data_IF_556481622133
#
_entry.id   IF_556481622133
#
_cell.length_a   1.000
_cell.length_b   1.000
_cell.length_c   1.000
_cell.angle_alpha   90.00
_cell.angle_beta   90.00
_cell.angle_gamma   90.00
#
_symmetry.space_group_name_H-M   'P 1'
#
loop_
_entity.id
_entity.type
_entity.pdbx_description
1 polymer ?
#
# COMPACT_ATOMS: atom_id res chain seq x y z
N UNK A 1 -24.55 23.22 0.92
CA UNK A 1 -23.94 22.59 0.03
C UNK A 1 -23.30 21.38 0.23
N UNK A 2 -23.01 20.59 -0.83
CA UNK A 2 -22.44 19.34 -0.72
C UNK A 2 -21.04 19.25 -0.10
N UNK A 3 -20.76 18.84 0.66
CA UNK A 3 -19.32 18.79 1.60
C UNK A 3 -18.42 18.37 0.09
N UNK A 4 -17.29 18.96 0.06
CA UNK A 4 -16.01 18.74 -1.38
C UNK A 4 -15.56 17.07 -0.88
N UNK A 5 -15.40 16.72 -1.61
CA UNK A 5 -15.02 15.01 -1.77
C UNK A 5 -13.78 15.08 -2.37
N UNK A 6 -12.88 14.30 -2.25
CA UNK A 6 -11.78 13.66 -3.30
C UNK A 6 -12.12 12.29 -3.41
N UNK A 7 -12.31 12.07 -4.74
CA UNK A 7 -12.61 10.90 -5.13
C UNK A 7 -11.37 9.78 -5.28
N UNK A 8 -11.74 8.91 -5.23
CA UNK A 8 -9.88 8.16 -5.08
C UNK A 8 -10.63 6.45 -5.46
N UNK A 9 -9.69 6.24 -6.62
CA UNK A 9 -9.85 4.40 -6.72
C UNK A 9 -8.34 3.93 -6.01
N UNK A 10 -8.73 3.11 -5.08
CA UNK A 10 -7.29 2.17 -4.68
C UNK A 10 -7.34 1.03 -5.18
N UNK A 11 -6.61 0.02 -5.80
CA UNK A 11 -6.12 -0.93 -6.52
C UNK A 11 -5.32 -1.77 -5.70
N UNK A 12 -5.38 -2.94 -5.47
CA UNK A 12 -3.92 -3.84 -5.21
C UNK A 12 -4.16 -4.93 -5.97
N UNK A 13 -2.89 -5.65 -6.22
CA UNK A 13 -2.48 -6.13 -7.05
C UNK A 13 -1.22 -6.64 -6.73
N UNK A 14 -1.05 -8.11 -6.90
CA UNK A 14 0.17 -9.17 -6.56
C UNK A 14 0.36 -9.86 -8.36
N UNK A 15 1.38 -8.96 -8.52
CA UNK A 15 1.86 -9.19 -9.99
C UNK A 15 2.47 -10.48 -11.08
N UNK A 16 2.84 -11.35 -9.61
CA UNK A 16 3.54 -12.57 -9.59
C UNK A 16 4.70 -12.54 -10.49
N UNK A 17 5.49 -11.62 -10.66
CA UNK A 17 6.83 -11.16 -11.12
C UNK A 17 6.67 -10.80 -12.22
N UNK A 18 5.43 -11.15 -13.00
CA UNK A 18 5.45 -10.87 -14.62
C UNK A 18 5.14 -9.25 -15.03
N UNK A 19 4.88 -8.92 -16.47
CA UNK A 19 4.58 -7.96 -16.83
C UNK A 19 3.17 -7.71 -17.18
N UNK A 20 2.19 -6.90 -16.68
CA UNK A 20 0.70 -7.19 -16.80
C UNK A 20 0.55 -7.20 -18.72
N UNK A 21 -0.65 -7.47 -19.22
CA UNK A 21 -0.96 -7.51 -20.19
C UNK A 21 -1.65 -5.90 -20.56
N UNK A 22 -0.85 -4.67 -20.89
CA UNK A 22 -2.16 -3.40 -20.87
C UNK A 22 -2.75 -3.45 -21.69
N UNK A 23 -3.38 -3.78 -22.77
CA UNK A 23 -5.02 -3.34 -23.05
C UNK A 23 -6.15 -4.19 -22.39
N UNK A 24 -5.63 -5.80 -21.92
CA UNK A 24 -6.27 -6.85 -21.20
C UNK A 24 -6.67 -5.96 -19.51
N UNK A 25 -5.60 -5.89 -19.33
CA UNK A 25 -5.55 -5.02 -17.93
C UNK A 25 -6.63 -3.48 -18.23
N UNK A 26 -6.37 -2.57 -19.01
CA UNK A 26 -7.14 -1.31 -19.19
C UNK A 26 -8.75 -1.35 -19.25
N UNK A 27 -9.06 -2.44 -20.43
CA UNK A 27 -10.26 -2.91 -20.04
C UNK A 27 -11.03 -3.31 -18.73
N UNK A 28 -9.94 -4.15 -18.26
CA UNK A 28 -10.73 -4.35 -16.29
C UNK A 28 -11.08 -3.09 -15.93
N UNK A 29 -10.02 -2.21 -15.88
CA UNK A 29 -9.75 -0.85 -14.95
C UNK A 29 -10.93 -0.01 -15.09
N UNK A 30 -11.26 -0.01 -16.62
CA UNK A 30 -12.44 0.85 -17.28
C UNK A 30 -13.65 0.48 -16.40
N UNK A 31 -13.43 -0.90 -16.44
CA UNK A 31 -15.45 -1.35 -16.16
C UNK A 31 -15.13 -0.97 -14.44
N UNK A 32 -13.84 -0.77 -13.65
CA UNK A 32 -14.01 -0.31 -12.53
C UNK A 32 -13.82 1.18 -12.00
N UNK A 33 -14.21 2.27 -13.48
CA UNK A 33 -14.09 3.66 -13.63
C UNK A 33 -15.64 3.84 -13.25
N UNK A 34 -16.62 3.46 -14.49
CA UNK A 34 -17.89 3.26 -14.62
C UNK A 34 -18.29 2.75 -13.50
N UNK A 35 -18.35 1.83 -12.35
CA UNK A 35 -18.90 0.95 -10.88
C UNK A 35 -19.14 2.39 -9.92
N UNK A 36 -20.69 2.54 -10.48
CA UNK A 36 -21.41 3.85 -9.59
C UNK A 36 -21.06 5.06 -9.10
N UNK A 37 -20.22 5.45 -10.59
CA UNK A 37 -19.41 6.52 -10.71
C UNK A 37 -19.66 7.15 -11.89
N UNK A 38 -19.77 8.67 -12.06
CA UNK A 38 -20.13 9.52 -13.43
C UNK A 38 -18.87 9.70 -14.26
N UNK A 39 -17.89 9.82 -13.08
CA UNK A 39 -16.42 11.35 -13.67
C UNK A 39 -15.40 9.61 -13.56
N UNK A 40 -14.64 9.98 -14.26
CA UNK A 40 -12.99 9.41 -13.90
C UNK A 40 -12.56 10.22 -12.13
N UNK A 41 -11.92 9.18 -11.62
CA UNK A 41 -11.31 9.69 -10.19
C UNK A 41 -10.55 10.32 -10.12
N UNK A 42 -10.15 11.11 -9.12
CA UNK A 42 -9.43 12.39 -8.94
C UNK A 42 -8.13 12.09 -9.19
N UNK A 43 -8.23 10.64 -8.02
CA UNK A 43 -6.76 9.98 -7.82
C UNK A 43 -6.92 8.55 -7.82
N UNK A 44 -5.97 7.77 -8.44
CA UNK A 44 -5.92 6.47 -8.43
C UNK A 44 -3.98 6.11 -7.67
N UNK A 45 -4.38 5.42 -6.85
CA UNK A 45 -3.39 4.55 -6.06
C UNK A 45 -3.33 2.95 -6.08
N UNK A 46 -2.08 2.74 -6.85
CA UNK A 46 -1.58 1.09 -7.23
C UNK A 46 -1.26 0.70 -5.88
N UNK A 47 -1.30 -0.55 -4.87
CA UNK A 47 -0.37 -1.04 -4.14
C UNK A 47 -0.22 -2.27 -5.13
N UNK A 48 1.11 -2.72 -5.23
CA UNK A 48 1.15 -3.78 -6.10
C UNK A 48 2.30 -4.74 -5.51
N UNK A 49 2.20 -5.73 -5.06
CA UNK A 49 2.84 -7.30 -4.90
C UNK A 49 3.86 -7.65 -6.09
N UNK A 50 5.05 -8.41 -5.79
CA UNK A 50 5.50 -9.11 -6.37
C UNK A 50 5.93 -8.14 -7.82
N UNK A 51 5.93 -7.09 -7.38
CA UNK A 51 6.19 -6.37 -8.80
C UNK A 51 7.00 -6.81 -10.27
N UNK A 52 8.38 -7.65 -9.44
CA UNK A 52 9.02 -7.93 -10.41
C UNK A 52 10.40 -8.96 -10.02
N UNK A 53 11.01 -9.32 -10.50
CA UNK A 53 11.80 -10.52 -9.98
C UNK A 53 12.78 -9.98 -8.86
N UNK A 54 13.24 -10.36 -8.09
CA UNK A 54 13.54 -10.02 -6.43
C UNK A 54 15.21 -8.86 -6.61
N UNK A 55 15.54 -9.50 -7.27
CA UNK A 55 17.25 -8.79 -7.84
C UNK A 55 16.68 -7.01 -8.43
N UNK A 56 15.97 -7.29 -9.14
CA UNK A 56 15.16 -6.25 -9.92
C UNK A 56 14.52 -5.24 -8.96
N UNK A 57 13.79 -5.57 -8.14
CA UNK A 57 13.04 -4.93 -7.24
C UNK A 57 14.09 -4.59 -5.95
N UNK A 58 15.57 -5.10 -5.85
CA UNK A 58 16.70 -4.89 -4.71
C UNK A 58 16.99 -3.50 -5.57
N UNK A 59 17.45 -3.50 -7.13
CA UNK A 59 18.13 -2.37 -7.51
C UNK A 59 17.16 -1.34 -7.73
N UNK A 60 15.62 -1.51 -7.81
CA UNK A 60 15.21 -0.60 -7.94
C UNK A 60 14.34 0.17 -8.94
N UNK A 61 13.94 1.61 -9.39
CA UNK A 61 14.00 2.41 -10.40
C UNK A 61 14.25 1.77 -11.96
N UNK A 62 15.35 1.81 -12.21
CA UNK A 62 15.67 1.22 -13.49
C UNK A 62 15.37 -0.05 -14.01
N UNK A 63 15.26 -0.65 -13.38
CA UNK A 63 14.61 -2.19 -13.68
C UNK A 63 13.26 -2.30 -13.35
N UNK A 64 12.81 -1.39 -12.45
CA UNK A 64 11.55 -1.27 -12.12
C UNK A 64 10.20 -0.49 -12.98
N UNK A 65 11.12 0.08 -14.07
CA UNK A 65 10.70 0.87 -15.32
C UNK A 65 9.66 0.39 -16.15
N UNK A 66 10.00 -0.56 -16.58
CA UNK A 66 9.63 -0.93 -17.62
C UNK A 66 7.64 -2.32 -17.08
N UNK A 67 7.72 -2.32 -15.63
CA UNK A 67 6.68 -2.38 -15.23
C UNK A 67 5.58 -1.67 -14.58
N UNK A 68 6.10 -0.57 -14.23
CA UNK A 68 5.24 0.92 -13.80
C UNK A 68 4.80 1.40 -15.14
N UNK A 69 5.45 1.89 -16.48
CA UNK A 69 5.40 1.97 -17.26
C UNK A 69 3.92 1.12 -17.90
N UNK A 70 4.18 -0.19 -18.00
CA UNK A 70 3.13 -0.85 -18.15
C UNK A 70 1.26 -0.37 -17.20
N UNK A 71 1.49 -0.35 -16.38
CA UNK A 71 0.57 0.89 -15.24
C UNK A 71 -0.27 1.82 -15.92
N UNK A 72 1.38 2.66 -15.98
CA UNK A 72 0.55 3.93 -16.32
C UNK A 72 0.13 3.92 -17.62
N UNK A 73 0.32 3.26 -18.58
CA UNK A 73 -0.28 2.93 -19.54
C UNK A 73 -1.51 2.58 -20.08
N UNK A 74 -1.64 1.29 -19.24
CA UNK A 74 -2.77 0.81 -18.85
C UNK A 74 -3.99 1.52 -18.05
N UNK A 75 -3.93 2.38 -17.39
CA UNK A 75 -4.64 3.64 -16.64
C UNK A 75 -5.32 4.64 -17.30
N UNK A 76 -4.24 5.44 -18.67
CA UNK A 76 -4.26 6.37 -19.25
C UNK A 76 -5.53 5.56 -20.83
N UNK A 77 -5.08 4.66 -20.94
CA UNK A 77 -6.00 3.63 -21.68
C UNK A 77 -7.23 3.42 -21.39
N UNK A 78 -7.63 3.15 -20.18
CA UNK A 78 -8.65 2.53 -19.21
C UNK A 78 -9.27 4.13 -19.06
N UNK A 79 -8.87 5.53 -18.91
CA UNK A 79 -9.26 6.38 -18.59
C UNK A 79 -9.85 6.86 -20.23
N UNK A 80 -9.23 6.90 -21.33
CA UNK A 80 -9.48 7.58 -22.40
C UNK A 80 -10.48 6.48 -23.16
N UNK A 81 -10.88 5.41 -22.82
CA UNK A 81 -11.87 4.83 -23.40
C UNK A 81 -12.88 4.67 -22.32
N UNK A 82 -12.96 5.28 -20.91
CA UNK A 82 -13.99 5.44 -20.24
C UNK A 82 -14.73 6.95 -20.95
N UNK A 83 -14.11 8.05 -20.79
CA UNK A 83 -14.59 9.23 -21.69
C UNK A 83 -15.21 8.75 -23.00
N UNK A 84 -14.50 7.94 -23.50
CA UNK A 84 -14.93 7.84 -24.98
C UNK A 84 -16.97 6.98 -24.97
N UNK A 85 -16.52 6.25 -23.74
CA UNK A 85 -17.81 5.52 -23.88
C UNK A 85 -19.18 6.66 -23.41
N UNK A 86 -18.47 7.65 -22.00
CA UNK A 86 -19.69 8.67 -21.71
C UNK A 86 -20.09 9.96 -22.54
N UNK A 87 -19.31 9.85 -23.18
CA UNK A 87 -19.44 11.59 -24.12
C UNK A 87 -20.03 11.70 -25.41
N UNK A 88 -21.12 12.01 -25.71
CA UNK A 88 -22.04 12.08 -26.77
C UNK A 88 -21.27 12.73 -27.73
N UNK A 89 -21.43 11.80 -29.01
CA UNK A 89 -20.82 11.31 -30.43
C UNK A 89 -20.01 13.12 -30.86
N UNK A 90 -21.25 13.81 -31.03
CA UNK A 90 -21.09 15.43 -31.35
C UNK A 90 -20.43 16.42 -31.10
N UNK A 91 -19.81 16.27 -29.98
CA UNK A 91 -19.40 17.44 -29.60
C UNK A 91 -17.24 17.11 -30.31
N UNK A 92 -16.67 15.85 -30.28
CA UNK A 92 -14.83 15.57 -29.88
C UNK A 92 -14.81 15.97 -31.55
N UNK A 93 -14.07 17.46 -31.40
CA UNK A 93 -13.29 17.99 -32.32
C UNK A 93 -12.37 16.30 -33.02
N UNK A 94 -11.75 16.36 -34.21
CA UNK A 94 -10.96 15.50 -34.95
C UNK A 94 -9.44 15.57 -34.29
N UNK A 95 -9.32 16.99 -33.80
CA UNK A 95 -8.38 17.22 -33.33
C UNK A 95 -7.74 16.55 -31.55
N UNK A 96 -9.12 16.65 -31.28
CA UNK A 96 -8.96 15.84 -29.64
C UNK A 96 -8.67 14.10 -29.36
N UNK A 97 -9.49 13.80 -30.93
CA UNK A 97 -9.10 12.20 -30.81
C UNK A 97 -7.37 11.91 -31.33
N UNK A 98 -6.99 13.28 -32.40
CA UNK A 98 -5.57 12.62 -32.84
C UNK A 98 -4.48 13.35 -31.61
N UNK A 99 -5.11 13.88 -30.40
CA UNK A 99 -4.02 14.42 -29.33
C UNK A 99 -4.30 13.19 -28.07
N UNK A 100 -3.32 12.28 -28.29
CA UNK A 100 -3.65 11.17 -26.95
C UNK A 100 -2.69 12.16 -25.69
N UNK A 101 -3.70 12.55 -25.03
CA UNK A 101 -3.17 14.17 -23.87
C UNK A 101 -3.55 12.48 -22.86
N UNK A 102 -2.67 12.51 -21.84
CA UNK A 102 -2.12 11.20 -21.08
C UNK A 102 -3.32 12.16 -19.67
N UNK A 103 -4.52 11.46 -19.62
CA UNK A 103 -5.43 11.88 -18.42
C UNK A 103 -4.81 11.45 -16.71
N UNK A 104 -4.31 10.92 -16.74
CA UNK A 104 -3.34 10.97 -15.55
C UNK A 104 -1.99 10.84 -15.42
N UNK A 105 -1.49 11.74 -14.63
CA UNK A 105 0.06 11.71 -14.50
C UNK A 105 0.66 10.78 -13.30
N UNK A 106 1.55 10.06 -13.49
CA UNK A 106 2.18 9.59 -11.99
C UNK A 106 2.97 10.28 -11.32
N UNK A 107 2.35 10.80 -10.29
CA UNK A 107 2.54 11.60 -9.01
C UNK A 107 4.42 10.86 -8.54
N UNK A 108 4.23 10.30 -8.15
CA UNK A 108 5.23 8.99 -7.11
C UNK A 108 4.99 7.58 -7.37
N UNK A 109 5.96 6.88 -7.77
CA UNK A 109 6.35 5.54 -7.70
C UNK A 109 7.36 5.49 -6.00
N UNK A 110 7.10 3.97 -5.21
CA UNK A 110 8.28 3.98 -4.48
C UNK A 110 8.01 1.71 -4.07
N UNK A 111 8.94 1.40 -3.96
CA UNK A 111 8.77 0.50 -3.39
C UNK A 111 10.12 -0.15 -2.19
N UNK A 112 9.66 -1.29 -1.64
CA UNK A 112 10.99 -1.88 -0.53
C UNK A 112 9.90 -3.31 -0.76
N UNK A 113 11.35 -4.35 -1.06
CA UNK A 113 11.68 -5.35 -1.94
C UNK A 113 10.57 -5.53 -2.95
N UNK A 114 9.54 -6.71 -2.97
CA UNK A 114 8.49 -6.86 -4.11
C UNK A 114 7.74 -5.87 -3.87
N UNK A 115 7.00 -5.03 -2.90
CA UNK A 115 6.29 -4.09 -2.64
C UNK A 115 6.02 -2.79 -2.97
N UNK A 116 5.38 -2.54 -4.16
CA UNK A 116 5.10 -1.00 -4.46
C UNK A 116 4.08 -0.27 -4.37
N UNK A 117 4.18 0.99 -4.43
CA UNK A 117 2.86 1.85 -4.39
C UNK A 117 3.13 3.19 -5.49
N UNK A 118 2.69 3.14 -6.33
CA UNK A 118 1.94 4.37 -7.45
C UNK A 118 1.07 4.95 -7.04
N UNK A 119 1.22 6.20 -7.04
CA UNK A 119 -0.27 7.41 -7.05
C UNK A 119 0.18 8.24 -7.93
N UNK A 120 -1.20 8.22 -8.99
CA UNK A 120 -1.52 8.88 -10.16
C UNK A 120 -2.35 10.21 -9.33
N UNK A 121 -2.37 10.96 -10.58
CA UNK A 121 -3.37 12.15 -10.38
C UNK A 121 -4.20 12.54 -11.51
N UNK A 122 -5.16 12.75 -11.86
CA UNK A 122 -6.07 13.79 -13.07
C UNK A 122 -5.58 14.68 -13.40
N UNK A 123 -5.22 15.80 -12.13
CA UNK A 123 -4.67 16.96 -11.87
C UNK A 123 -3.78 17.09 -11.12
N UNK A 124 -2.13 16.75 -11.54
CA UNK A 124 -0.94 17.02 -10.74
C UNK A 124 -0.70 18.06 -10.17
N UNK A 125 -1.06 19.18 -10.35
CA UNK A 125 -1.18 20.58 -9.78
C UNK A 125 -1.88 20.78 -7.84
N UNK A 126 -3.11 19.89 -8.43
CA UNK A 126 -3.64 19.67 -6.91
C UNK A 126 -2.60 18.78 -5.85
N UNK A 127 -1.69 18.05 -6.43
CA UNK A 127 -0.84 17.07 -5.34
C UNK A 127 0.70 17.91 -4.96
N UNK A 128 0.66 17.75 -3.53
CA UNK A 128 1.86 18.67 -2.73
C UNK A 128 2.04 17.75 -1.57
N UNK A 129 3.32 18.24 -1.26
CA UNK A 129 4.11 17.47 0.01
C UNK A 129 4.17 15.88 0.02
N UNK A 130 4.58 15.20 -1.32
CA UNK A 130 4.59 13.91 -0.98
C UNK A 130 5.53 13.49 0.19
N UNK A 131 5.23 12.58 1.11
CA UNK A 131 6.02 12.38 2.29
C UNK A 131 6.11 10.55 2.03
N UNK A 132 7.33 10.18 2.24
CA UNK A 132 7.74 8.42 1.90
C UNK A 132 7.90 7.95 2.98
N UNK A 133 7.53 6.96 3.06
CA UNK A 133 7.97 6.09 4.38
C UNK A 133 7.97 4.32 3.84
N UNK A 134 8.71 3.59 4.86
CA UNK A 134 8.87 2.15 4.31
C UNK A 134 8.95 1.03 5.37
N UNK A 135 8.69 -0.47 5.45
CA UNK A 135 9.07 -1.34 6.38
C UNK A 135 9.14 -2.81 5.86
N UNK A 136 10.65 -2.95 6.11
CA UNK A 136 10.94 -4.28 5.69
C UNK A 136 10.33 -5.48 6.91
N UNK A 137 9.97 -6.88 6.28
CA UNK A 137 9.93 -7.94 7.05
C UNK A 137 10.39 -8.84 7.28
N UNK A 138 11.40 -8.98 6.45
CA UNK A 138 12.69 -9.96 6.70
C UNK A 138 13.62 -9.61 7.41
N UNK A 139 14.94 -10.57 7.22
CA UNK A 139 15.65 -10.50 8.69
C UNK A 139 16.80 -9.51 7.94
N UNK A 140 17.25 -8.80 9.78
CA UNK A 140 17.46 -7.02 9.39
C UNK A 140 17.50 -6.51 8.60
N UNK A 141 15.72 -6.15 8.78
CA UNK A 141 14.82 -5.36 7.82
C UNK A 141 14.63 -5.11 6.59
N UNK A 142 15.86 -6.53 5.99
CA UNK A 142 15.31 -6.28 4.31
C UNK A 142 14.41 -7.41 3.99
N UNK A 143 13.66 -7.09 3.62
CA UNK A 143 12.12 -8.06 3.12
C UNK A 143 12.10 -8.15 1.86
N UNK A 144 12.32 -9.04 1.15
CA UNK A 144 11.13 -9.85 -0.23
C UNK A 144 9.79 -9.27 -0.11
N UNK A 145 9.69 -9.10 1.38
CA UNK A 145 8.14 -8.56 1.97
C UNK A 145 8.11 -7.78 2.63
N UNK A 146 7.42 -6.34 2.66
CA UNK A 146 7.44 -5.38 3.26
C UNK A 146 5.94 -4.66 3.33
N UNK A 147 5.95 -3.12 3.32
CA UNK A 147 4.88 -1.68 3.47
C UNK A 147 5.68 -0.57 3.03
N UNK A 148 4.86 0.03 1.92
CA UNK A 148 5.46 1.21 1.32
C UNK A 148 4.39 2.27 1.59
N UNK A 149 4.54 3.11 2.71
CA UNK A 149 3.78 4.38 2.70
C UNK A 149 4.04 5.78 1.69
N UNK A 150 2.93 6.26 1.35
CA UNK A 150 3.12 7.19 0.72
C UNK A 150 1.95 8.55 1.86
N UNK A 151 2.38 9.74 1.92
CA UNK A 151 1.29 11.19 2.72
C UNK A 151 1.37 12.36 1.60
N UNK A 152 0.38 12.68 1.05
CA UNK A 152 0.22 13.93 0.41
C UNK A 152 -0.83 15.10 0.82
N UNK A 153 -0.87 15.81 0.11
CA UNK A 153 -2.03 17.14 0.38
C UNK A 153 -2.69 16.96 -1.17
N UNK A 154 -3.97 16.92 -1.07
CA UNK A 154 -4.92 16.85 -2.04
C UNK A 154 -5.60 18.27 -2.06
N UNK A 155 -4.57 19.13 -3.06
CA UNK A 155 -5.88 20.67 -3.10
C UNK A 155 -6.73 20.87 -3.92
N UNK A 156 -8.22 21.20 -3.43
CA UNK A 156 -8.92 21.38 -4.32
C UNK A 156 -9.36 22.92 -4.55
N UNK A 157 -8.43 23.93 -4.12
CA UNK A 157 -8.70 25.05 -4.29
C UNK A 157 -9.55 26.06 -2.99
N UNK A 158 -10.38 26.60 -4.03
CA UNK A 158 -11.48 27.04 -2.79
C UNK A 158 -12.24 25.89 -2.21
N UNK A 159 -12.23 25.11 -2.25
CA UNK A 159 -12.74 24.03 -1.46
C UNK A 159 -12.03 23.36 -0.61
N UNK A 160 -10.71 23.94 -0.09
CA UNK A 160 -9.80 23.22 0.75
C UNK A 160 -8.82 22.42 0.12
N UNK A 161 -8.28 21.54 1.40
CA UNK A 161 -7.33 20.17 1.25
C UNK A 161 -7.56 19.65 1.72
N UNK A 162 -7.21 17.97 1.67
CA UNK A 162 -7.00 17.15 2.21
C UNK A 162 -5.60 16.25 2.63
N UNK A 163 -5.53 16.12 3.64
CA UNK A 163 -3.97 15.37 3.64
C UNK A 163 -4.33 13.71 3.84
N UNK A 164 -3.74 12.86 2.73
CA UNK A 164 -4.34 11.85 2.43
C UNK A 164 -2.99 10.56 2.53
N UNK A 165 -2.80 9.61 3.32
CA UNK A 165 -1.92 8.67 3.52
C UNK A 165 -2.44 7.47 2.95
N UNK A 166 -1.32 6.53 1.95
CA UNK A 166 -1.87 5.14 1.51
C UNK A 166 -0.71 4.44 1.95
N UNK A 167 -1.07 3.21 2.30
CA UNK A 167 -0.04 2.22 2.75
C UNK A 167 0.10 0.90 1.20
N UNK A 168 0.69 0.45 0.92
CA UNK A 168 1.07 -0.68 -0.05
C UNK A 168 1.42 -1.82 0.99
N UNK A 169 1.25 -2.87 0.91
CA UNK A 169 2.04 -3.97 1.85
C UNK A 169 1.42 -5.25 1.08
N UNK A 170 2.30 -6.58 1.77
CA UNK A 170 2.69 -7.76 1.12
C UNK A 170 3.25 -8.52 2.57
N UNK A 171 1.84 -8.79 3.12
CA UNK A 171 2.18 -9.54 4.86
C UNK A 171 2.86 -11.15 4.52
N UNK A 172 3.16 -11.83 5.66
CA UNK A 172 3.46 -13.10 5.94
C UNK A 172 2.70 -14.09 4.65
N UNK A 173 3.61 -14.85 4.04
CA UNK A 173 2.09 -15.77 3.43
C UNK A 173 2.47 -17.09 4.14
N UNK A 174 1.87 -17.85 3.24
CA UNK A 174 1.34 -19.35 3.67
C UNK A 174 0.46 -19.50 5.30
N UNK A 175 -0.51 -20.23 5.72
CA UNK A 175 -1.71 -20.64 5.68
C UNK A 175 -1.30 -20.82 7.64
N UNK A 176 -0.43 -21.21 7.64
CA UNK A 176 0.06 -21.13 9.46
C UNK A 176 0.83 -19.87 10.25
N UNK A 177 0.86 -18.71 9.29
CA UNK A 177 1.95 -17.31 9.19
C UNK A 177 1.15 -16.61 10.08
N UNK A 178 -0.45 -16.79 10.45
CA UNK A 178 -0.86 -15.79 10.99
C UNK A 178 -0.33 -15.04 12.04
N UNK A 179 0.28 -15.48 12.95
CA UNK A 179 0.96 -14.62 14.16
C UNK A 179 2.02 -13.82 13.17
N UNK A 180 2.76 -14.49 12.43
CA UNK A 180 3.44 -13.21 11.47
C UNK A 180 3.32 -12.36 10.97
N UNK A 181 1.86 -12.26 9.92
CA UNK A 181 0.86 -11.35 9.62
C UNK A 181 0.57 -10.10 10.35
N UNK A 182 0.01 -10.72 11.72
CA UNK A 182 -0.05 -9.51 12.77
C UNK A 182 1.01 -8.83 13.77
N UNK A 183 2.39 -9.49 13.52
CA UNK A 183 3.38 -9.06 13.36
C UNK A 183 4.05 -7.73 12.64
N UNK A 184 3.85 -8.08 11.56
CA UNK A 184 4.08 -7.40 10.41
C UNK A 184 2.91 -6.03 10.55
N UNK A 185 1.75 -6.10 10.56
CA UNK A 185 0.91 -5.11 10.97
C UNK A 185 2.06 -4.24 12.08
N UNK A 186 2.20 -4.55 13.42
CA UNK A 186 2.70 -4.08 14.49
C UNK A 186 3.72 -3.45 13.87
N UNK A 187 4.59 -4.14 12.76
CA UNK A 187 5.79 -3.05 12.77
C UNK A 187 5.34 -2.51 11.90
N UNK A 188 4.51 -2.16 11.34
CA UNK A 188 3.92 -1.15 10.09
C UNK A 188 3.51 -0.13 11.29
N UNK A 189 2.98 -0.45 12.38
CA UNK A 189 2.25 0.83 12.94
C UNK A 189 3.33 1.79 13.90
N UNK A 190 4.82 0.57 14.50
CA UNK A 190 5.87 0.75 15.22
C UNK A 190 6.69 1.56 14.33
N UNK A 191 7.06 1.15 13.02
CA UNK A 191 8.05 1.92 12.58
C UNK A 191 7.54 3.29 11.26
N UNK A 192 6.39 3.10 10.73
CA UNK A 192 5.79 3.74 9.54
C UNK A 192 5.70 5.32 9.86
N UNK A 193 6.98 5.85 10.45
CA UNK A 193 7.00 7.19 10.35
C UNK A 193 7.12 7.96 8.98
N UNK A 194 6.81 9.14 9.16
CA UNK A 194 6.85 10.45 7.94
C UNK A 194 7.85 11.26 8.04
N UNK A 195 8.84 10.97 9.22
CA UNK A 195 10.21 11.84 9.63
C UNK A 195 10.54 10.95 10.67
N UNK A 196 11.79 11.36 10.72
CA UNK A 196 12.70 11.34 12.35
C UNK A 196 11.73 11.41 12.90
N UNK A 197 11.41 10.25 14.09
CA UNK A 197 11.22 10.61 15.43
C UNK A 197 11.99 10.55 16.59
N UNK A 198 13.32 10.22 16.03
CA UNK A 198 14.32 10.14 17.27
C UNK A 198 14.50 11.51 18.18
N UNK A 199 14.88 12.48 17.06
CA UNK A 199 15.00 13.97 17.91
C UNK A 199 14.07 14.36 18.80
N UNK A 200 12.29 13.93 18.65
CA UNK A 200 11.47 14.64 18.93
C UNK A 200 11.37 13.63 20.88
N UNK A 201 11.43 12.47 20.27
CA UNK A 201 11.68 11.31 21.46
C UNK A 201 12.97 11.57 22.52
N UNK A 202 13.86 12.13 22.09
CA UNK A 202 15.15 12.54 22.85
C UNK A 202 14.65 13.63 23.91
N UNK A 203 13.70 14.63 23.01
CA UNK A 203 13.42 15.71 24.14
C UNK A 203 12.59 15.58 24.69
N UNK A 204 11.84 14.08 24.14
CA UNK A 204 10.40 14.24 25.27
C UNK A 204 11.67 13.07 26.94
N UNK A 205 12.27 12.69 26.51
CA UNK A 205 13.39 11.56 27.58
C UNK A 205 14.19 12.66 28.41
N UNK A 206 14.68 13.75 27.73
CA UNK A 206 15.38 14.51 28.55
C UNK A 206 14.54 15.97 29.63
N UNK A 207 13.10 16.23 29.17
CA UNK A 207 12.02 16.66 29.68
C UNK A 207 11.37 15.70 30.70
N UNK A 208 11.50 14.46 31.18
CA UNK A 208 10.54 13.96 31.94
C UNK A 208 12.06 13.71 33.53
N UNK A 209 11.04 14.06 34.43
CA UNK A 209 11.76 14.14 35.85
C UNK A 209 12.47 13.36 36.28
N UNK A 210 13.49 12.97 37.32
CA UNK A 210 14.30 11.66 37.39
C UNK A 210 13.08 10.75 38.31
N UNK A 211 12.96 9.33 38.09
CA UNK A 211 12.15 8.85 38.95
C UNK A 211 12.56 9.51 40.39
N UNK A 212 10.69 9.43 41.73
CA UNK A 212 11.14 9.73 42.80
C UNK A 212 11.72 8.49 43.32
N UNK A 213 13.05 8.12 43.29
CA UNK A 213 13.56 7.09 44.42
C UNK A 213 13.36 8.03 45.37
N UNK A 214 12.61 7.32 46.61
CA UNK A 214 11.77 7.28 48.18
C UNK A 214 13.88 7.09 48.73
N UNK A 215 13.96 8.18 48.91
CA UNK A 215 15.17 8.32 50.30
C UNK A 215 15.99 9.87 50.19
N UNK A 216 15.39 10.16 51.11
CA UNK A 216 16.58 11.18 52.21
C UNK A 216 17.01 12.22 51.76
N UNK A 217 16.89 13.47 52.23
CA UNK A 217 17.34 14.70 52.26
C UNK A 217 19.25 14.63 51.92
N UNK A 218 19.77 15.70 51.52
CA UNK A 218 19.92 17.10 51.77
C UNK A 218 20.36 18.28 51.37
N UNK A 219 20.56 19.37 51.76
CA UNK A 219 19.96 21.18 51.25
C UNK A 219 21.35 21.24 50.57
N UNK A 220 21.74 22.17 49.54
CA UNK A 220 22.95 22.77 49.38
C UNK A 220 23.26 23.47 47.83
N UNK A 221 23.17 24.48 47.27
CA UNK A 221 23.96 25.14 46.53
C UNK A 221 23.76 24.93 45.10
N UNK A 222 23.12 25.78 44.54
CA UNK A 222 23.19 25.58 42.91
C UNK A 222 22.89 26.42 42.14
N UNK A 223 22.91 27.85 41.92
CA UNK A 223 22.34 29.09 41.51
C UNK A 223 22.78 29.00 39.89
N UNK A 224 21.68 29.65 39.01
CA UNK A 224 21.69 29.33 37.33
C UNK A 224 21.91 28.38 36.86
N UNK A 225 20.44 27.79 36.67
CA UNK A 225 20.10 27.30 35.36
C UNK A 225 18.85 27.66 34.84
N UNK A 226 19.41 28.72 33.71
CA UNK A 226 17.93 29.29 32.90
C UNK A 226 16.82 28.78 32.37
N UNK A 227 16.02 29.49 32.53
CA UNK A 227 14.72 28.80 32.15
C UNK A 227 14.82 28.49 30.82
N UNK A 228 15.21 27.20 30.50
CA UNK A 228 15.06 26.38 28.83
C UNK A 228 13.71 26.28 29.23
N UNK A 229 12.51 26.85 28.83
CA UNK A 229 11.48 26.58 28.37
C UNK A 229 11.74 25.37 27.20
N UNK A 230 11.12 24.56 28.22
CA UNK A 230 11.19 22.81 27.67
C UNK A 230 10.15 22.89 26.78
N UNK A 231 9.98 22.29 25.77
CA UNK A 231 8.53 22.44 24.66
C UNK A 231 8.24 21.57 25.62
N UNK A 232 6.14 21.76 25.68
CA UNK A 232 4.98 21.45 26.47
C UNK A 232 5.43 19.97 26.07
N UNK A 233 4.74 18.93 26.77
CA UNK A 233 5.00 17.66 26.58
C UNK A 233 4.07 17.05 25.66
N UNK A 234 2.91 17.75 26.06
CA UNK A 234 1.56 17.89 25.10
C UNK A 234 2.07 18.24 23.56
N UNK A 235 2.76 19.47 23.61
CA UNK A 235 3.20 20.06 21.75
C UNK A 235 3.93 19.08 21.73
N UNK A 236 5.27 17.77 22.29
CA UNK A 236 6.27 16.82 21.80
C UNK A 236 4.95 15.62 20.89
N UNK A 237 4.09 15.35 22.24
CA UNK A 237 3.31 14.30 21.57
C UNK A 237 2.90 14.52 20.69
N UNK A 238 1.70 15.54 20.44
CA UNK A 238 1.15 16.37 19.16
C UNK A 238 2.07 15.91 17.96
N UNK A 239 3.10 16.25 17.62
CA UNK A 239 4.35 16.52 16.91
C UNK A 239 5.21 14.95 16.84
N UNK A 240 4.65 13.71 17.92
CA UNK A 240 4.97 12.50 17.33
C UNK A 240 3.51 11.93 16.48
N UNK A 241 2.55 12.38 17.00
CA UNK A 241 1.44 11.69 16.34
C UNK A 241 1.56 12.33 14.89
N UNK A 242 1.82 13.56 14.47
CA UNK A 242 1.82 14.07 13.03
C UNK A 242 2.90 13.11 12.34
N UNK A 243 4.15 12.26 12.80
CA UNK A 243 4.89 12.08 12.17
C UNK A 243 4.46 10.10 11.78
N UNK A 244 3.55 9.92 12.96
CA UNK A 244 3.01 8.46 12.94
C UNK A 244 1.96 7.81 11.72
N UNK A 245 1.61 6.60 11.45
CA UNK A 245 0.89 6.52 10.90
C UNK A 245 -0.18 6.86 10.56
N UNK A 246 -1.02 7.18 12.03
CA UNK A 246 -2.07 7.40 12.71
C UNK A 246 -2.58 9.29 12.87
N UNK A 247 -1.93 9.75 11.73
CA UNK A 247 -2.05 11.19 11.94
C UNK A 247 -3.47 11.90 11.94
N UNK A 248 -3.58 12.43 12.69
CA UNK A 248 -5.37 12.93 13.20
C UNK A 248 -6.06 13.48 11.94
N UNK A 249 -5.18 14.33 11.00
CA UNK A 249 -5.62 14.91 10.48
C UNK A 249 -5.40 14.57 9.00
N UNK A 250 -5.37 13.82 8.83
CA UNK A 250 -5.11 12.69 7.39
C UNK A 250 -5.95 11.56 7.05
N UNK A 251 -6.96 11.17 6.10
CA UNK A 251 -7.46 9.79 5.92
C UNK A 251 -6.40 8.61 5.37
N UNK A 252 -6.56 7.83 5.76
CA UNK A 252 -5.83 6.77 6.03
C UNK A 252 -6.00 5.17 5.28
N UNK A 253 -5.40 5.17 4.07
CA UNK A 253 -5.79 4.11 3.46
C UNK A 253 -4.76 2.77 3.68
N UNK A 254 -5.00 1.33 3.86
CA UNK A 254 -4.15 0.53 3.54
C UNK A 254 -5.07 -0.15 2.47
N UNK A 255 -3.82 -1.04 1.51
CA UNK A 255 -4.28 -1.80 0.33
C UNK A 255 -3.15 -3.03 0.42
N UNK A 256 -2.88 -4.28 -0.03
CA UNK A 256 -2.02 -5.43 -0.70
C UNK A 256 -2.66 -6.62 -0.22
N UNK A 257 -1.66 -7.29 -0.77
CA UNK A 257 -1.60 -8.96 -0.39
C UNK A 257 -1.49 -8.86 1.23
N UNK A 258 -2.66 -9.00 1.86
CA UNK A 258 -2.37 -9.39 3.24
C UNK A 258 -2.28 -10.88 3.58
N UNK A 259 -2.59 -11.67 2.66
CA UNK A 259 -2.10 -12.85 2.81
C UNK A 259 -2.36 -13.34 4.04
N UNK A 260 -3.89 -13.27 4.50
CA UNK A 260 -4.82 -14.19 5.01
C UNK A 260 -5.77 -14.84 4.60
N UNK A 261 -6.01 -16.17 5.19
CA UNK A 261 -6.22 -17.17 4.96
C UNK A 261 -7.69 -17.60 5.39
N UNK A 262 -8.36 -18.34 4.81
CA UNK A 262 -9.27 -19.30 5.65
C UNK A 262 -9.22 -20.22 6.57
N UNK A 263 -8.18 -20.70 6.37
CA UNK A 263 -7.14 -21.75 7.27
C UNK A 263 -5.93 -21.77 7.90
N UNK A 264 -5.55 -22.62 9.02
CA UNK A 264 -4.31 -22.12 9.50
C UNK A 264 -3.41 -23.53 9.06
N UNK A 265 -3.80 -24.56 7.96
CA UNK A 265 -3.50 -25.62 7.52
C UNK A 265 -3.09 -25.88 6.14
N UNK A 266 -2.81 -26.33 5.30
CA UNK A 266 -3.42 -26.79 4.13
C UNK A 266 -4.31 -27.50 4.17
N UNK A 267 -5.31 -27.66 2.58
CA UNK A 267 -6.27 -28.75 2.53
C UNK A 267 -5.87 -30.15 2.49
N UNK A 268 -6.38 -30.94 3.18
CA UNK A 268 -6.62 -32.07 3.34
C UNK A 268 -6.92 -33.08 1.89
N UNK A 269 -6.51 -34.17 1.42
CA UNK A 269 -6.99 -34.67 0.15
C UNK A 269 -9.10 -34.82 0.14
N UNK A 270 -9.39 -34.21 -0.78
CA UNK A 270 -10.91 -33.96 -0.68
C UNK A 270 -11.41 -32.86 0.29
N UNK A 271 -10.60 -32.04 0.32
CA UNK A 271 -11.43 -30.81 1.58
C UNK A 271 -12.46 -30.03 0.29
N UNK A 272 -13.57 -29.45 0.70
CA UNK A 272 -14.27 -29.05 0.46
C UNK A 272 -13.81 -27.44 -0.40
N UNK A 273 -13.89 -27.40 -1.35
CA UNK A 273 -13.43 -25.92 -1.68
C UNK A 273 -14.82 -24.74 -2.14
N UNK A 274 -14.42 -23.55 -1.77
CA UNK A 274 -15.61 -22.76 -2.15
C UNK A 274 -15.75 -22.77 -3.60
N UNK A 275 -16.72 -22.22 -3.94
CA UNK A 275 -17.70 -22.67 -5.63
C UNK A 275 -18.50 -20.84 -5.60
N UNK A 276 -17.91 -20.81 -7.05
CA UNK A 276 -18.97 -19.25 -7.92
C UNK A 276 -19.81 -19.73 -8.15
N UNK A 277 -20.67 -21.00 -7.81
CA UNK A 277 -21.63 -21.34 -8.20
C UNK A 277 -22.73 -20.76 -6.83
N UNK A 278 -23.86 -20.16 -7.42
CA UNK A 278 -25.09 -19.85 -5.90
C UNK A 278 -25.40 -20.83 -5.85
N UNK A 279 -26.15 -22.28 -6.47
CA UNK A 279 -26.84 -23.09 -6.40
C UNK A 279 -25.67 -24.04 -5.84
N UNK A 280 -24.35 -24.18 -5.45
CA UNK A 280 -23.55 -25.07 -4.72
C UNK A 280 -23.79 -24.86 -3.11
N UNK A 281 -23.74 -26.26 -2.68
CA UNK A 281 -23.41 -26.63 -1.15
C UNK A 281 -22.25 -25.42 -0.98
N UNK A 282 -21.08 -25.15 -1.84
CA UNK A 282 -20.22 -24.66 -1.35
C UNK A 282 -20.22 -23.18 -1.77
N UNK A 283 -21.29 -22.65 -1.79
CA UNK A 283 -20.96 -21.39 -2.07
C UNK A 283 -20.02 -20.49 -1.67
N UNK A 284 -19.35 -19.76 -2.48
CA UNK A 284 -18.12 -19.18 -1.38
C UNK A 284 -18.67 -18.11 -0.28
N UNK A 285 -19.64 -17.10 -0.40
CA UNK A 285 -19.83 -16.68 0.78
C UNK A 285 -19.98 -16.97 2.13
N UNK A 286 -20.49 -18.51 2.18
CA UNK A 286 -20.12 -19.53 3.58
C UNK A 286 -18.65 -19.82 3.64
N UNK A 287 -17.95 -19.33 3.31
CA UNK A 287 -16.62 -19.33 3.47
C UNK A 287 -16.08 -18.43 3.90
N UNK A 288 -16.51 -17.32 3.99
CA UNK A 288 -15.85 -15.63 4.02
C UNK A 288 -15.95 -15.91 5.76
N UNK A 289 -16.87 -16.09 7.01
CA UNK A 289 -16.78 -16.47 8.06
C UNK A 289 -15.98 -17.31 8.97
N UNK A 290 -14.79 -17.82 7.91
CA UNK A 290 -13.45 -18.60 7.99
C UNK A 290 -12.19 -17.83 7.83
N UNK A 291 -12.61 -16.55 7.51
CA UNK A 291 -11.65 -15.41 6.82
C UNK A 291 -10.62 -14.96 8.41
N UNK A 292 -9.51 -14.97 8.24
CA UNK A 292 -8.69 -14.63 9.47
C UNK A 292 -8.67 -13.32 9.51
N UNK A 293 -8.68 -12.82 8.63
CA UNK A 293 -8.32 -11.04 8.22
C UNK A 293 -9.99 -10.57 9.18
N UNK A 294 -10.82 -10.99 8.97
CA UNK A 294 -11.91 -10.59 9.42
C UNK A 294 -11.97 -11.08 10.88
N UNK A 295 -12.18 -12.24 11.28
CA UNK A 295 -11.48 -12.64 12.72
C UNK A 295 -10.43 -11.96 13.89
N UNK A 296 -9.00 -11.33 13.02
CA UNK A 296 -8.08 -11.67 14.00
C UNK A 296 -8.41 -9.35 13.81
N UNK A 297 -9.00 -9.49 12.70
CA UNK A 297 -9.61 -7.66 13.48
C UNK A 297 -11.04 -7.33 14.29
N UNK A 298 -11.50 -8.45 14.18
CA UNK A 298 -13.16 -7.94 15.58
C UNK A 298 -12.38 -8.66 16.57
N UNK A 299 -11.48 -9.37 17.03
CA UNK A 299 -10.63 -9.50 18.48
C UNK A 299 -9.64 -8.67 18.30
N UNK A 300 -9.13 -7.49 17.50
CA UNK A 300 -8.48 -6.15 18.20
C UNK A 300 -6.89 -6.75 18.12
N UNK A 301 -6.27 -7.65 17.17
CA UNK A 301 -4.91 -8.17 17.40
C UNK A 301 -4.96 -7.72 15.92
N UNK A 302 -5.17 -7.10 14.76
CA UNK A 302 -4.30 -6.65 13.69
C UNK A 302 -5.28 -5.47 12.69
N UNK A 303 -4.42 -4.47 12.22
CA UNK A 303 -5.85 -3.55 11.52
C UNK A 303 -6.27 -2.94 12.47
N UNK A 304 -6.10 -2.04 13.15
CA UNK A 304 -6.37 -1.10 14.55
C UNK A 304 -6.93 0.46 14.03
N UNK A 305 -8.14 0.31 14.25
CA UNK A 305 -9.05 1.25 14.02
C UNK A 305 -9.63 1.73 12.49
N UNK A 306 -8.90 0.40 11.80
CA UNK A 306 -9.49 -0.06 10.40
C UNK A 306 -10.82 -0.08 10.19
N UNK A 307 -11.40 0.70 9.35
CA UNK A 307 -12.70 -0.37 8.64
C UNK A 307 -12.90 -0.70 7.34
N UNK A 308 -13.57 -1.44 7.15
CA UNK A 308 -13.11 -2.40 5.61
C UNK A 308 -14.93 -2.64 5.31
N UNK A 309 -14.62 -2.28 3.57
CA UNK A 309 -16.04 -2.32 2.89
C UNK A 309 -16.84 -3.53 2.82
N UNK A 310 -18.00 -4.01 2.41
CA UNK A 310 -18.78 -5.26 2.56
C UNK A 310 -17.72 -6.25 1.47
N UNK A 311 -17.30 -7.29 2.15
CA UNK A 311 -16.42 -8.07 0.77
C UNK A 311 -17.95 -9.09 0.07
N UNK A 312 -17.79 -8.46 -1.31
CA UNK A 312 -19.03 -9.67 -1.90
C UNK A 312 -18.31 -10.36 -3.02
N UNK A 313 -17.01 -10.11 -3.31
CA UNK A 313 -16.49 -10.43 -4.60
C UNK A 313 -15.78 -12.10 -3.76
N UNK A 314 -15.53 -13.05 -4.73
CA UNK A 314 -14.73 -13.94 -4.30
C UNK A 314 -13.36 -14.82 -4.14
N UNK A 315 -12.96 -15.72 -3.56
CA UNK A 315 -11.53 -15.82 -2.88
C UNK A 315 -10.54 -15.37 -3.99
N UNK A 316 -9.42 -14.13 -3.84
CA UNK A 316 -8.61 -13.56 -5.26
C UNK A 316 -7.58 -14.34 -5.30
N UNK A 317 -7.09 -15.21 -4.24
CA UNK A 317 -6.15 -16.76 -4.60
C UNK A 317 -6.40 -17.74 -4.13
N UNK A 318 -6.17 -18.96 -4.14
CA UNK A 318 -5.02 -19.00 -5.63
C UNK A 318 -5.28 -19.45 -6.94
N UNK A 319 -4.97 -19.54 -7.70
CA UNK A 319 -5.64 -19.78 -9.16
C UNK A 319 -4.94 -20.47 -10.02
N UNK A 320 -4.71 -21.60 -10.16
CA UNK A 320 -3.93 -22.92 -11.41
C UNK A 320 -4.44 -22.14 -12.72
N UNK A 321 -3.82 -20.66 -13.26
CA UNK A 321 -4.23 -20.47 -14.67
C UNK A 321 -4.02 -21.82 -15.66
N UNK A 322 -5.38 -21.94 -16.34
CA UNK A 322 -4.88 -23.18 -17.41
C UNK A 322 -4.35 -22.81 -18.80
N UNK A 323 -3.65 -23.65 -19.46
CA UNK A 323 -3.26 -22.83 -20.86
C UNK A 323 -4.46 -23.38 -21.95
N UNK A 324 -4.20 -22.70 -23.08
CA UNK A 324 -5.10 -22.54 -23.83
C UNK A 324 -4.62 -23.20 -25.38
N UNK A 325 -5.20 -23.73 -26.08
CA UNK A 325 -4.48 -24.20 -27.61
C UNK A 325 -4.66 -22.71 -28.58
N UNK A 326 -3.41 -22.41 -28.20
CA UNK A 326 -2.49 -21.58 -29.22
C UNK A 326 -2.50 -19.83 -29.42
N UNK A 327 -3.76 -19.53 -28.88
CA UNK A 327 -4.08 -18.06 -28.90
C UNK A 327 -3.93 -16.64 -27.51
N UNK A 328 -3.32 -17.28 -26.93
CA UNK A 328 -2.84 -16.44 -25.73
C UNK A 328 -1.77 -15.65 -25.54
N UNK A 329 -2.03 -14.33 -25.97
CA UNK A 329 -1.54 -13.01 -25.80
C UNK A 329 -2.06 -11.76 -25.52
N UNK A 330 -3.45 -11.57 -26.55
CA UNK A 330 -4.31 -10.40 -26.53
C UNK A 330 -5.67 -10.68 -26.44
N UNK A 331 -6.28 -12.04 -26.26
CA UNK A 331 -7.40 -12.13 -26.68
C UNK A 331 -8.03 -11.48 -24.70
N UNK A 332 -9.42 -10.93 -25.21
CA UNK A 332 -10.33 -10.13 -23.99
C UNK A 332 -11.22 -11.30 -23.61
N UNK A 333 -10.93 -12.74 -23.76
CA UNK A 333 -12.05 -13.40 -23.74
C UNK A 333 -11.83 -14.29 -21.99
N UNK A 334 -12.64 -14.67 -21.17
CA UNK A 334 -12.54 -15.20 -20.18
C UNK A 334 -11.00 -16.08 -19.73
N UNK A 335 -10.09 -15.64 -18.40
CA UNK A 335 -9.34 -16.76 -18.71
C UNK A 335 -9.56 -18.01 -18.02
N UNK A 336 -9.27 -19.10 -18.58
CA UNK A 336 -10.00 -20.48 -17.67
C UNK A 336 -8.85 -20.67 -16.66
N UNK A 337 -9.52 -21.57 -15.42
CA UNK A 337 -8.70 -21.55 -14.40
C UNK A 337 -9.26 -22.49 -13.57
N UNK A 338 -8.91 -23.10 -12.49
CA UNK A 338 -9.08 -23.94 -11.57
C UNK A 338 -8.47 -23.33 -10.29
N UNK A 339 -9.07 -23.51 -9.12
CA UNK A 339 -8.27 -23.59 -7.58
C UNK A 339 -7.23 -24.26 -7.50
N UNK A 340 -6.53 -23.85 -6.99
CA UNK A 340 -4.95 -25.10 -6.51
C UNK A 340 -5.40 -25.61 -5.67
N UNK A 341 -5.03 -26.88 -5.96
CA UNK A 341 -5.75 -28.03 -5.13
C UNK A 341 -4.68 -28.27 -3.96
N UNK A 342 -3.87 -27.54 -3.67
CA UNK A 342 -2.68 -27.83 -2.77
C UNK A 342 -2.90 -26.49 -1.91
N UNK A 343 -3.82 -25.75 -2.14
CA UNK A 343 -4.08 -24.28 -1.26
C UNK A 343 -5.73 -23.75 -1.11
N UNK A 344 -6.24 -23.52 0.07
CA UNK A 344 -7.39 -23.11 0.12
C UNK A 344 -7.65 -22.05 -0.89
N UNK A 345 -8.65 -21.74 -1.17
CA UNK A 345 -9.02 -20.50 -2.25
C UNK A 345 -9.54 -19.20 -0.54
N UNK A 346 -8.71 -18.26 -0.60
CA UNK A 346 -8.68 -17.02 0.41
C UNK A 346 -8.62 -15.87 -0.23
N UNK A 347 -9.15 -14.88 0.34
CA UNK A 347 -9.10 -12.98 -0.03
C UNK A 347 -8.16 -12.79 0.81
N UNK A 348 -6.93 -13.25 -0.03
CA UNK A 348 -5.88 -12.68 0.07
C UNK A 348 -4.95 -10.97 0.43
N UNK A 349 -6.04 -10.27 -0.70
CA UNK A 349 -5.96 -8.82 -1.51
C UNK A 349 -7.42 -8.39 -0.74
N UNK A 350 -6.85 -7.32 0.36
CA UNK A 350 -7.55 -6.43 0.60
C UNK A 350 -7.62 -5.24 0.79
N UNK A 351 -8.53 -4.16 0.88
CA UNK A 351 -8.27 -2.34 0.82
C UNK A 351 -9.10 -2.23 1.98
N UNK A 352 -8.45 -1.80 3.36
CA UNK A 352 -9.31 -0.65 4.06
C UNK A 352 -8.73 0.85 4.36
N UNK A 353 -9.85 1.30 4.94
CA UNK A 353 -9.47 2.76 5.53
C UNK A 353 -9.99 3.06 6.79
N UNK A 354 -9.34 3.76 7.54
CA UNK A 354 -10.13 4.47 8.54
C UNK A 354 -11.31 5.05 8.59
N UNK A 355 -12.14 5.10 9.20
CA UNK A 355 -13.25 6.08 9.30
C UNK A 355 -13.29 7.11 9.85
N UNK A 356 -13.99 7.85 9.97
CA UNK A 356 -13.95 9.46 10.26
C UNK A 356 -13.97 9.43 12.29
N UNK A 357 -12.83 10.28 12.37
CA UNK A 357 -13.34 10.50 13.96
C UNK A 357 -14.80 10.12 14.61
N UNK A 358 -15.10 9.97 15.56
CA UNK A 358 -16.19 9.64 16.06
C UNK A 358 -16.60 11.40 16.97
N UNK A 359 -15.71 12.12 17.07
CA UNK A 359 -16.14 13.56 17.41
C UNK A 359 -16.68 13.93 16.01
N UNK A 360 -16.01 13.73 14.74
CA UNK A 360 -16.76 14.70 13.51
C UNK A 360 -18.25 14.14 13.40
N UNK A 361 -19.13 14.89 13.83
CA UNK A 361 -20.14 14.73 13.87
C UNK A 361 -21.19 14.44 12.40
N UNK A 362 -21.79 13.32 12.36
CA UNK A 362 -22.40 12.71 10.75
C UNK A 362 -23.00 14.01 10.22
N UNK A 363 -24.33 14.45 11.47
CA UNK A 363 -25.28 15.63 11.54
C UNK A 363 -24.96 16.95 9.73
N UNK A 364 -23.71 16.74 9.66
CA UNK A 364 -22.81 17.73 8.61
C UNK A 364 -23.17 17.06 7.17
N UNK A 365 -23.80 15.93 7.24
CA UNK A 365 -24.12 14.49 5.98
C UNK A 365 -22.65 14.39 5.45
N UNK A 366 -21.65 14.68 6.52
CA UNK A 366 -19.35 14.17 5.66
C UNK A 366 -19.29 12.95 6.67
N UNK A 367 -19.30 11.95 5.61
CA UNK A 367 -19.26 10.62 5.85
C UNK A 367 -18.39 9.86 4.32
N UNK A 368 -17.36 8.98 4.85
CA UNK A 368 -16.39 8.36 3.51
C UNK A 368 -17.59 7.72 3.04
N UNK A 369 -17.68 7.84 1.55
CA UNK A 369 -18.64 7.25 0.60
C UNK A 369 -18.07 5.72 0.00
N UNK A 370 -18.75 5.12 -0.23
CA UNK A 370 -17.89 3.56 -0.71
C UNK A 370 -18.81 3.33 -2.21
N UNK A 371 -18.16 3.63 -2.95
CA UNK A 371 -18.96 3.29 -4.55
C UNK A 371 -18.93 1.95 -5.12
N UNK A 372 -17.79 1.18 -4.96
CA UNK A 372 -17.70 -0.06 -4.48
C UNK A 372 -16.23 -0.72 -4.28
N UNK A 373 -16.17 -1.73 -4.16
CA UNK A 373 -14.99 -2.83 -3.44
C UNK A 373 -15.08 -4.50 -3.92
N UNK A 374 -14.56 -4.48 -5.13
CA UNK A 374 -14.79 -5.28 -5.87
C UNK A 374 -13.57 -5.78 -6.42
N UNK A 375 -13.58 -7.28 -6.86
CA UNK A 375 -12.51 -7.83 -7.90
C UNK A 375 -12.36 -7.98 -8.68
N UNK A 376 -11.36 -7.26 -10.02
CA UNK A 376 -10.95 -7.67 -11.23
C UNK A 376 -11.36 -8.99 -12.06
N UNK A 377 -11.21 -8.98 -13.05
CA UNK A 377 -10.83 -10.28 -13.78
C UNK A 377 -9.95 -10.90 -13.27
N UNK A 378 -9.67 -12.25 -13.28
CA UNK A 378 -8.58 -13.22 -13.30
C UNK A 378 -7.54 -12.67 -14.59
N UNK A 379 -6.31 -12.02 -14.27
CA UNK A 379 -4.89 -12.35 -15.62
C UNK A 379 -4.42 -13.68 -15.53
N UNK A 380 -4.37 -13.44 -16.65
CA UNK A 380 -3.35 -14.67 -17.14
C UNK A 380 -1.81 -14.97 -16.44
N UNK A 381 -1.00 -13.59 -15.79
CA UNK A 381 -0.02 -12.97 -15.58
C UNK A 381 0.35 -13.55 -13.83
N UNK A 382 -0.93 -13.18 -13.27
CA UNK A 382 -1.49 -13.83 -12.15
C UNK A 382 -2.02 -15.32 -11.55
N UNK A 383 -1.59 -15.43 -10.19
CA UNK A 383 -2.80 -16.48 -9.61
C UNK A 383 -3.63 -16.11 -8.69
N UNK A 384 -3.33 -14.59 -9.00
CA UNK A 384 -4.46 -13.33 -7.92
C UNK A 384 -5.15 -12.64 -8.85
N UNK A 385 -6.23 -12.42 -8.26
CA UNK A 385 -7.35 -11.46 -8.86
C UNK A 385 -7.03 -9.93 -8.58
N UNK A 386 -6.63 -8.60 -9.21
CA UNK A 386 -7.16 -7.54 -8.70
C UNK A 386 -7.99 -7.30 -7.74
N UNK A 387 -7.88 -6.39 -6.91
CA UNK A 387 -8.73 -6.02 -6.13
C UNK A 387 -9.18 -3.99 -6.11
N UNK A 388 -10.08 -3.81 -6.04
CA UNK A 388 -10.49 -2.29 -5.92
C UNK A 388 -11.04 -2.08 -4.94
N UNK A 389 -11.14 -0.51 -4.69
CA UNK A 389 -12.07 0.14 -4.22
C UNK A 389 -12.11 1.50 -3.96
N UNK A 390 -13.53 1.91 -4.41
CA UNK A 390 -13.36 3.05 -5.30
C UNK A 390 -14.12 3.87 -4.05
N UNK A 391 -14.25 5.35 -3.50
CA UNK A 391 -14.32 5.87 -2.14
C UNK A 391 -14.28 7.26 -2.80
N UNK A 392 -14.91 8.07 -2.24
CA UNK A 392 -14.76 9.30 -1.38
C UNK A 392 -14.96 9.63 -0.55
N UNK A 393 -13.93 10.43 -0.26
CA UNK A 393 -13.46 10.88 1.48
C UNK A 393 -13.74 12.75 1.11
N UNK A 394 -14.15 12.99 2.30
CA UNK A 394 -14.85 14.40 2.23
C UNK A 394 -13.48 15.18 3.19
N UNK A 395 -13.27 16.60 2.05
CA UNK A 395 -12.49 17.59 2.58
C UNK A 395 -12.73 17.92 3.99
N UNK A 396 -11.80 17.54 4.84
CA UNK A 396 -12.47 18.07 6.05
C UNK A 396 -11.06 18.80 6.66
N UNK A 397 -11.31 20.32 7.62
CA UNK A 397 -10.52 21.30 8.20
C UNK A 397 -9.66 21.16 9.18
N UNK A 398 -8.81 21.28 9.58
CA UNK A 398 -7.69 20.84 10.54
C UNK A 398 -8.80 20.95 12.07
N UNK A 399 -9.58 21.86 11.76
CA UNK A 399 -10.94 21.89 13.36
C UNK A 399 -11.27 21.34 13.17
N UNK A 400 -12.03 20.48 12.19
CA UNK A 400 -12.87 19.21 12.61
C UNK A 400 -12.01 17.92 12.51
N UNK A 401 -10.84 17.92 12.23
CA UNK A 401 -10.15 16.49 12.52
C UNK A 401 -9.63 16.70 14.53
N UNK A 402 -9.48 17.94 14.80
CA UNK A 402 -8.84 17.90 16.54
C UNK A 402 -9.96 17.56 16.97
N UNK A 403 -9.62 16.84 17.18
CA UNK A 403 -10.13 15.81 18.92
C UNK A 403 -11.19 17.15 20.02
N UNK A 404 -11.98 16.73 20.75
CA UNK A 404 -11.97 17.29 21.67
C UNK A 404 -12.17 16.66 22.77
N UNK A 405 -11.53 18.08 24.00
CA UNK A 405 -11.44 17.67 25.15
C UNK A 405 -11.81 16.43 25.72
N UNK A 406 -12.89 15.97 25.70
CA UNK A 406 -14.31 14.81 26.06
C UNK A 406 -13.65 13.46 25.40
N UNK A 407 -13.10 13.87 23.74
CA UNK A 407 -13.34 12.63 23.13
C UNK A 407 -11.46 12.38 23.85
N UNK A 408 -10.54 13.29 24.06
CA UNK A 408 -9.19 12.96 24.29
C UNK A 408 -9.19 11.90 25.80
N UNK A 409 -9.75 12.12 26.36
CA UNK A 409 -10.06 11.75 27.80
C UNK A 409 -10.56 10.17 27.75
N UNK A 410 -11.35 9.51 27.00
CA UNK A 410 -11.54 8.51 26.65
C UNK A 410 -11.50 7.64 25.24
N UNK A 411 -11.48 8.61 24.14
CA UNK A 411 -11.25 7.33 23.14
C UNK A 411 -9.73 6.38 22.83
N UNK A 412 -10.40 5.58 22.55
CA UNK A 412 -9.09 4.75 21.96
C UNK A 412 -8.88 4.59 20.38
N UNK A 413 -9.40 5.26 19.74
CA UNK A 413 -9.01 5.84 18.95
C UNK A 413 -7.43 5.79 18.69
N UNK A 414 -6.45 5.65 17.13
CA UNK A 414 -5.52 4.87 17.14
C UNK A 414 -4.81 6.88 16.54
N UNK A 415 -5.81 7.96 16.45
CA UNK A 415 -5.59 9.06 15.64
C UNK A 415 -5.19 10.25 17.07
N UNK A 416 -6.17 9.34 18.15
CA UNK A 416 -5.54 9.94 19.76
C UNK A 416 -4.74 9.71 20.50
N UNK A 417 -4.64 8.27 20.67
CA UNK A 417 -3.53 7.20 21.32
C UNK A 417 -2.83 6.32 20.46
N UNK A 418 -1.53 6.24 20.00
CA UNK A 418 -1.20 5.02 19.46
C UNK A 418 -1.25 3.72 19.67
N UNK A 419 -1.66 2.45 18.76
CA UNK A 419 -2.03 1.33 19.60
C UNK A 419 -0.69 1.10 20.13
N UNK A 420 0.75 1.17 19.73
CA UNK A 420 1.67 0.87 20.17
C UNK A 420 2.83 2.28 19.90
N UNK A 421 3.95 1.80 20.68
CA UNK A 421 5.08 2.93 20.89
C UNK A 421 5.88 3.00 19.61
N UNK A 422 6.27 4.26 18.95
CA UNK A 422 7.04 4.05 17.67
C UNK A 422 8.50 3.62 18.03
N UNK A 423 8.94 3.13 17.25
CA UNK A 423 10.47 2.57 17.33
C UNK A 423 11.11 3.58 16.53
N UNK A 424 12.41 4.35 17.34
CA UNK A 424 13.00 5.44 17.16
C UNK A 424 14.19 5.23 16.54
N UNK A 425 14.56 3.38 16.20
CA UNK A 425 16.12 3.48 15.55
C UNK A 425 15.56 2.89 14.20
N UNK A 426 14.35 2.86 13.78
CA UNK A 426 13.81 2.28 13.06
C UNK A 426 13.87 3.23 11.40
N UNK A 427 13.75 4.37 11.56
CA UNK A 427 14.21 5.46 10.23
C UNK A 427 16.16 4.99 10.09
N UNK A 428 16.83 5.16 10.79
CA UNK A 428 18.52 4.78 10.85
C UNK A 428 18.63 3.18 9.96
N UNK A 429 17.34 2.61 10.71
CA UNK A 429 17.93 0.82 10.21
C UNK A 429 17.48 1.15 8.64
N UNK A 430 16.26 1.79 8.38
CA UNK A 430 16.05 1.35 7.05
C UNK A 430 17.00 1.78 5.97
N UNK A 431 17.61 2.98 6.14
CA UNK A 431 18.32 3.30 5.29
C UNK A 431 19.49 2.50 5.22
N UNK A 432 19.90 2.00 6.16
CA UNK A 432 20.87 0.37 6.28
C UNK A 432 20.15 -0.67 5.43
N UNK A 433 19.25 -0.99 5.83
CA UNK A 433 18.84 -1.76 4.87
C UNK A 433 18.41 -1.82 3.08
N UNK A 434 18.29 -0.53 2.95
CA UNK A 434 18.33 -0.26 1.05
C UNK A 434 19.52 -0.47 0.58
N UNK A 435 20.73 -0.05 1.66
CA UNK A 435 22.19 -0.38 0.69
C UNK A 435 22.25 -1.59 1.23
N UNK A 436 21.74 -2.39 1.56
CA UNK A 436 21.84 -3.74 2.02
C UNK A 436 21.31 -5.11 0.53
N UNK A 437 20.29 -4.33 0.79
CA UNK A 437 18.92 -4.92 -0.84
C UNK A 437 20.13 -4.58 -2.16
N UNK A 438 20.32 -3.35 -2.20
CA UNK A 438 21.01 -2.83 -3.80
C UNK A 438 22.01 -3.35 -3.83
N UNK A 439 23.41 -3.85 -3.01
CA UNK A 439 24.59 -4.75 -2.85
C UNK A 439 23.38 -6.28 -3.24
N UNK A 440 23.07 -6.74 -2.58
CA UNK A 440 22.42 -7.98 -2.94
C UNK A 440 21.64 -8.29 -4.52
N UNK A 441 21.07 -7.17 -4.26
CA UNK A 441 20.64 -6.98 -5.85
C UNK A 441 21.06 -7.24 -6.92
N UNK A 442 22.23 -6.96 -6.63
CA UNK A 442 23.22 -6.26 -8.13
C UNK A 442 24.07 -7.64 -7.85
N UNK A 443 24.53 -8.16 -6.78
CA UNK A 443 24.81 -9.99 -6.85
C UNK A 443 24.36 -10.76 -7.48
N UNK A 444 22.64 -10.67 -6.90
CA UNK A 444 22.37 -11.43 -7.56
C UNK A 444 21.42 -11.59 -8.91
N UNK A 445 21.68 -10.04 -9.43
CA UNK A 445 21.65 -9.61 -10.91
C UNK A 445 22.69 -10.57 -11.85
N UNK A 446 23.76 -10.28 -11.03
CA UNK A 446 25.11 -11.06 -11.67
C UNK A 446 25.57 -12.18 -11.96
N UNK A 447 25.07 -12.50 -10.73
CA UNK A 447 25.25 -14.17 -10.82
C UNK A 447 23.95 -15.26 -11.00
N UNK A 448 22.78 -14.73 -11.30
CA UNK A 448 21.46 -15.33 -11.49
C UNK A 448 20.71 -15.10 -13.14
N UNK A 449 21.08 -13.96 -13.35
CA UNK A 449 20.73 -13.57 -14.70
C UNK A 449 21.13 -13.66 -16.07
N UNK A 450 21.05 -14.21 -17.36
CA UNK A 450 21.82 -13.90 -18.65
C UNK A 450 22.41 -12.82 -18.65
N UNK A 451 22.19 -11.66 -18.64
CA UNK A 451 22.82 -10.78 -19.36
C UNK A 451 23.63 -10.24 -17.71
N UNK A 452 23.33 -10.48 -16.39
CA UNK A 452 24.47 -10.85 -15.87
C UNK A 452 25.91 -11.33 -16.27
N UNK A 453 25.72 -12.56 -16.11
CA UNK A 453 26.47 -13.83 -16.66
C UNK A 453 27.03 -13.14 -17.92
N UNK A 454 26.54 -12.01 -18.98
CA UNK A 454 27.41 -12.01 -20.17
C UNK A 454 28.38 -10.54 -20.09
N UNK A 455 27.99 -10.07 -18.48
CA UNK A 455 28.89 -8.58 -17.90
C UNK A 455 30.07 -9.36 -17.68
N UNK A 456 29.91 -10.85 -16.54
CA UNK A 456 30.95 -11.15 -15.67
C UNK A 456 31.93 -11.48 -17.00
N UNK A 457 31.39 -12.45 -18.05
CA UNK A 457 32.05 -12.96 -19.03
C UNK A 457 33.48 -12.19 -19.86
N UNK A 458 32.25 -11.06 -20.04
CA UNK A 458 33.04 -9.87 -20.88
C UNK A 458 33.80 -9.16 -19.75
N UNK A 459 34.09 -8.99 -18.61
CA UNK A 459 34.72 -8.71 -17.41
C UNK A 459 36.19 -9.61 -17.44
N UNK A 460 36.02 -10.95 -17.54
CA UNK A 460 36.53 -11.98 -17.49
C UNK A 460 37.46 -11.81 -18.98
N UNK A 461 37.58 -11.74 -19.70
CA UNK A 461 37.90 -12.23 -20.85
C UNK A 461 38.86 -10.27 -21.37
N UNK A 462 38.07 -9.45 -20.96
CA UNK A 462 39.31 -7.62 -20.98
C UNK A 462 40.38 -8.29 -19.85
N UNK A 463 40.10 -8.71 -18.70
CA UNK A 463 41.11 -9.10 -17.69
C UNK A 463 41.94 -9.96 -17.98
N UNK A 464 41.78 -10.86 -18.52
CA UNK A 464 42.80 -11.42 -19.58
C UNK A 464 43.32 -11.57 -20.27
N UNK A 465 42.39 -10.44 -21.56
CA UNK A 465 43.51 -9.91 -22.08
C UNK A 465 44.45 -8.91 -21.93
N UNK A 466 43.77 -7.97 -20.88
CA UNK A 466 45.00 -6.99 -20.03
C UNK A 466 46.29 -7.45 -19.59
N UNK A 467 45.89 -8.76 -18.90
CA UNK A 467 46.94 -9.66 -18.26
C UNK A 467 48.04 -10.38 -19.38
N UNK A 468 47.25 -10.84 -19.90
CA UNK A 468 48.28 -10.76 -21.67
C UNK A 468 49.19 -10.22 -22.31
N UNK A 469 48.46 -9.08 -22.59
CA UNK A 469 49.22 -7.47 -22.60
C UNK A 469 50.22 -6.92 -21.92
N UNK A 470 49.83 -7.30 -20.51
CA UNK A 470 50.67 -7.05 -19.55
C UNK A 470 51.64 -7.78 -19.48
N UNK A 471 52.15 -9.05 -19.73
CA UNK A 471 52.81 -10.31 -19.63
C UNK A 471 53.96 -10.18 -20.62
N UNK A 472 53.09 -9.92 -21.96
CA UNK A 472 53.99 -9.73 -23.53
C UNK A 472 54.56 -8.42 -23.72
N UNK A 473 53.92 -7.56 -23.32
CA UNK A 473 54.94 -5.87 -23.11
C UNK A 473 56.33 -6.28 -21.76
#
# INVERSE_FOLDING_TARGET
>A
MTPSTVDLLFLTFNCAKALINTPVFANHLEAAFGQNATDLPDLIVLSLQEVAPLSYAFIGDYFLRPYIERFDTAINQAASQHVLKHEVPDLVSATERATQRKRYELMKSKNVGYTAILLFAKDSSRIRDIKESEVGFGAADMGNKGAVGLRTVYDAGESGSAELTFVATHLAAMEWNLPRRNANWASIMRCMTFGDPLPLLELMRSGSPPPSDGGTQEEGAGLLQGERNLPDFDMLQKQLQELSLFKPTSHLFVGGDLNYRISTSSPPPNAAFPSLDAGSDNYYPRFFDLDQLTREKAAGRTMHGLTEAPVHFPPTYKYDVLETDGKDGDTMDPVPWRFAPHRYPSWTDRILYMDLPSWVAPEQGRSIKVHAYDALPLMRTSDHRPVFLRIEAPMLSLSDLTPTTESLATSTDPRVRLPTELDPEAWERRAAARRRELLLGWSMFLWSTKEGACILATFLVASLSAYWVYRSA
#
